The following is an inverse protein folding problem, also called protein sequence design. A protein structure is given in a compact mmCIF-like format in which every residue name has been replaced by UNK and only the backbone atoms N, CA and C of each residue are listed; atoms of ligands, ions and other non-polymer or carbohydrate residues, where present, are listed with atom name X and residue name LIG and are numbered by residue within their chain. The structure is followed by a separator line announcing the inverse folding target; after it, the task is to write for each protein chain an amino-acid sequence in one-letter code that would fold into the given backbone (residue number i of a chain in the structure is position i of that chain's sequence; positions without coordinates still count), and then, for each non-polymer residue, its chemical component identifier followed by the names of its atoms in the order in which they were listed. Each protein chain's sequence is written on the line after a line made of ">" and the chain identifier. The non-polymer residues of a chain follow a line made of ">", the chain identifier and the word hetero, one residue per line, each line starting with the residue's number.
data_IF_695426013312
#
_entry.id   IF_695426013312
#
_cell.length_a   1.000
_cell.length_b   1.000
_cell.length_c   1.000
_cell.angle_alpha   90.00
_cell.angle_beta   90.00
_cell.angle_gamma   90.00
#
_symmetry.space_group_name_H-M   'P 1'
#
loop_
_entity.id
_entity.type
_entity.pdbx_description
1 polymer ?
#
# COMPACT_ATOMS: atom_id res chain seq x y z
N UNK A 1 14.67 -12.74 7.70
CA UNK A 1 13.70 -11.99 6.95
C UNK A 1 14.69 -11.05 6.34
N UNK A 2 14.81 -11.56 4.61
CA UNK A 2 15.97 -10.88 3.82
C UNK A 2 15.19 -9.56 3.27
N UNK A 3 15.77 -8.37 3.09
CA UNK A 3 15.11 -7.21 2.83
C UNK A 3 15.25 -7.56 1.10
N UNK A 4 14.41 -6.71 0.46
CA UNK A 4 14.08 -6.55 -1.36
C UNK A 4 14.57 -5.86 -1.94
N UNK A 5 13.74 -4.19 -1.25
CA UNK A 5 13.76 -3.01 -1.81
C UNK A 5 12.71 -2.25 -1.29
N UNK A 6 12.30 -1.08 -2.70
CA UNK A 6 11.43 -0.11 -2.06
C UNK A 6 11.02 -0.51 -3.65
N UNK A 7 9.40 0.38 -3.33
CA UNK A 7 8.99 0.24 -4.65
C UNK A 7 8.16 1.52 -3.75
N UNK A 8 8.08 2.44 -5.22
CA UNK A 8 7.34 3.96 -4.85
C UNK A 8 6.26 4.30 -6.26
N UNK A 9 5.44 5.13 -6.02
CA UNK A 9 4.51 5.41 -7.12
C UNK A 9 3.88 6.11 -7.43
N UNK A 10 2.47 6.35 -7.85
CA UNK A 10 1.20 7.11 -8.25
C UNK A 10 0.35 6.02 -8.31
N UNK A 11 -0.97 6.40 -7.60
CA UNK A 11 -1.95 5.06 -8.01
C UNK A 11 -3.43 6.20 -7.94
N UNK A 12 -4.21 4.91 -8.15
CA UNK A 12 -6.01 5.03 -7.31
C UNK A 12 -6.54 4.25 -6.37
N UNK A 13 -6.57 4.92 -5.11
CA UNK A 13 -7.15 4.36 -4.14
C UNK A 13 -8.26 4.01 -4.40
N UNK A 14 -8.19 3.05 -4.10
CA UNK A 14 -10.11 1.62 -4.39
C UNK A 14 -10.41 1.42 -2.75
N UNK A 15 -12.10 1.27 -2.62
CA UNK A 15 -12.60 0.35 -1.62
C UNK A 15 -13.88 -0.42 -2.26
N UNK A 16 -13.61 -1.47 -2.26
CA UNK A 16 -14.67 -2.15 -2.43
C UNK A 16 -14.94 -2.07 -4.20
N UNK A 17 -14.25 -1.71 -4.92
CA UNK A 17 -14.26 -0.87 -6.48
C UNK A 17 -14.33 -0.40 -6.65
N UNK A 18 -15.04 0.97 -5.96
CA UNK A 18 -15.04 1.76 -5.99
C UNK A 18 -13.55 2.96 -6.00
N UNK A 19 -13.56 3.74 -6.63
CA UNK A 19 -12.39 4.72 -6.77
C UNK A 19 -13.05 5.65 -5.79
N UNK A 20 -11.89 6.11 -5.11
CA UNK A 20 -11.89 7.16 -4.04
C UNK A 20 -11.19 8.20 -3.86
N UNK A 21 -9.83 7.84 -4.47
CA UNK A 21 -9.17 9.17 -4.15
C UNK A 21 -7.61 8.65 -5.35
N UNK A 22 -6.88 9.97 -5.65
CA UNK A 22 -5.08 10.10 -6.09
C UNK A 22 -4.67 9.60 -4.70
N UNK A 23 -3.78 8.76 -5.05
CA UNK A 23 -2.47 8.81 -3.86
C UNK A 23 -1.48 7.94 -4.22
N UNK A 24 0.05 8.65 -3.32
CA UNK A 24 1.28 8.27 -3.84
C UNK A 24 1.59 6.82 -2.68
N UNK A 25 2.56 6.04 -3.10
CA UNK A 25 2.76 4.81 -2.15
C UNK A 25 4.27 5.33 -2.14
N UNK A 26 5.21 4.45 -1.01
CA UNK A 26 6.19 4.13 -0.83
C UNK A 26 5.99 2.98 0.06
N UNK A 27 6.61 1.65 -0.27
CA UNK A 27 6.74 0.37 -0.27
C UNK A 27 7.78 -0.19 -0.11
N UNK A 28 7.96 -0.84 0.95
CA UNK A 28 9.13 -1.84 1.38
C UNK A 28 8.76 -3.63 1.28
N UNK A 29 9.92 -4.16 0.85
CA UNK A 29 9.89 -5.27 0.08
C UNK A 29 10.98 -6.52 1.16
N UNK A 30 10.36 -7.57 1.65
CA UNK A 30 10.99 -8.64 2.42
C UNK A 30 10.56 -10.11 2.43
N UNK A 31 11.45 -11.06 1.98
CA UNK A 31 10.64 -11.99 1.64
C UNK A 31 11.47 -13.06 3.15
N UNK A 32 10.44 -13.68 3.64
CA UNK A 32 10.97 -14.67 4.85
C UNK A 32 10.41 -16.19 4.52
N UNK A 33 11.06 -17.15 4.86
CA UNK A 33 10.50 -18.78 4.19
C UNK A 33 9.99 -18.93 5.90
N UNK A 34 8.88 -19.45 5.80
CA UNK A 34 8.01 -19.93 4.46
C UNK A 34 7.00 -19.40 3.73
N UNK A 35 6.81 -17.79 4.79
CA UNK A 35 5.75 -17.31 4.08
C UNK A 35 5.87 -16.45 2.96
N UNK A 36 7.24 -16.46 2.56
CA UNK A 36 7.26 -15.65 1.07
C UNK A 36 7.54 -14.01 0.78
N UNK A 37 6.91 -13.70 0.20
CA UNK A 37 7.43 -12.08 -0.16
C UNK A 37 6.35 -11.05 0.89
N UNK A 38 6.55 -10.30 1.49
CA UNK A 38 5.56 -9.55 2.19
C UNK A 38 6.52 -7.96 2.47
N UNK A 39 5.09 -7.19 1.98
CA UNK A 39 5.39 -5.54 2.42
C UNK A 39 4.86 -4.64 2.97
N UNK A 40 5.08 -3.80 3.61
CA UNK A 40 4.87 -2.89 4.55
C UNK A 40 5.08 -1.38 3.90
N UNK A 41 4.33 -0.80 4.30
CA UNK A 41 4.89 0.66 4.12
C UNK A 41 3.99 2.00 4.34
N UNK A 42 4.09 2.85 3.15
CA UNK A 42 2.81 4.46 3.62
C UNK A 42 1.82 4.77 2.46
N UNK A 43 1.28 4.72 2.37
CA UNK A 43 0.33 6.14 1.10
C UNK A 43 0.02 7.01 1.36
N UNK A 44 0.19 8.11 0.67
CA UNK A 44 -0.35 9.76 0.94
C UNK A 44 -1.19 9.93 0.03
N UNK A 45 -2.28 10.45 0.67
CA UNK A 45 -3.71 11.03 0.47
C UNK A 45 -4.43 11.43 0.89
N UNK A 46 -5.46 12.70 0.06
CA UNK A 46 -6.25 13.78 1.08
C UNK A 46 -6.79 12.86 2.49
N UNK A 47 -6.47 13.92 3.88
CA UNK A 47 -7.07 12.80 5.05
C UNK A 47 -8.74 13.03 5.14
N UNK A 48 -9.90 13.19 4.00
CA UNK A 48 -10.85 13.02 4.22
C UNK A 48 -10.81 11.98 3.30
N UNK A 49 -9.90 11.48 2.10
CA UNK A 49 -9.72 9.63 1.19
C UNK A 49 -9.38 8.90 2.42
N UNK A 50 -8.19 9.48 3.22
CA UNK A 50 -7.67 8.45 4.15
C UNK A 50 -8.66 8.03 5.25
N UNK A 51 -9.33 8.84 5.92
CA UNK A 51 -10.80 8.87 7.04
C UNK A 51 -11.64 7.95 6.11
N UNK A 52 -12.14 8.04 4.85
CA UNK A 52 -12.69 7.22 4.41
C UNK A 52 -13.00 5.42 3.96
N UNK A 53 -12.03 5.62 4.05
CA UNK A 53 -10.92 3.42 3.86
C UNK A 53 -10.52 3.53 4.85
N UNK A 54 -10.10 4.00 6.43
CA UNK A 54 -9.68 3.57 7.14
C UNK A 54 -10.48 2.47 7.95
N UNK A 55 -10.14 1.56 8.21
CA UNK A 55 -10.49 0.26 9.14
C UNK A 55 -11.60 -0.81 7.79
N UNK A 56 -11.65 0.32 6.92
CA UNK A 56 -12.20 -0.76 5.87
C UNK A 56 -11.70 -1.50 5.34
N UNK A 57 -12.27 -3.11 4.85
CA UNK A 57 -11.81 -3.82 3.96
C UNK A 57 -12.06 -3.51 2.44
N UNK A 58 -11.38 -4.29 2.09
CA UNK A 58 -11.17 -4.28 0.38
C UNK A 58 -11.07 -2.80 -0.08
N UNK A 59 -9.63 -2.12 0.89
CA UNK A 59 -9.22 -1.19 0.08
C UNK A 59 -7.47 -1.66 -0.62
N UNK A 60 -7.65 -1.13 -1.87
CA UNK A 60 -6.68 -1.02 -2.61
C UNK A 60 -6.00 0.06 -3.35
N UNK A 61 -5.27 -0.46 -4.10
CA UNK A 61 -4.66 0.53 -4.63
C UNK A 61 -4.04 0.39 -6.40
N UNK A 62 -4.54 0.20 -7.14
CA UNK A 62 -4.36 0.34 -8.16
C UNK A 62 -3.66 1.28 -9.00
N UNK A 63 -1.87 1.09 -8.94
CA UNK A 63 -0.79 1.67 -9.51
C UNK A 63 -1.11 2.42 -10.83
N UNK A 64 -0.38 3.32 -11.44
CA UNK A 64 -0.51 4.04 -12.49
C UNK A 64 0.15 2.83 -13.78
N UNK A 65 1.10 2.03 -12.88
CA UNK A 65 1.96 0.95 -13.92
C UNK A 65 0.91 -0.28 -14.19
N UNK A 66 -0.01 -0.03 -13.46
CA UNK A 66 -1.03 -1.35 -13.60
C UNK A 66 -1.35 -2.46 -12.51
N UNK A 67 -0.66 -2.39 -11.54
CA UNK A 67 -0.62 -3.49 -10.10
C UNK A 67 -0.98 -2.84 -9.82
N UNK A 68 -2.50 -4.38 -9.20
CA UNK A 68 -3.13 -3.86 -8.08
C UNK A 68 -2.48 -4.33 -6.67
N UNK A 69 -2.47 -3.68 -5.77
CA UNK A 69 -2.15 -3.86 -4.31
C UNK A 69 -3.55 -3.64 -3.40
N UNK A 70 -3.36 -4.91 -2.41
CA UNK A 70 -4.54 -5.22 -1.28
C UNK A 70 -3.64 -4.35 0.32
N UNK A 71 -4.20 -3.34 0.71
CA UNK A 71 -4.25 -2.61 1.97
C UNK A 71 -4.73 -2.81 2.38
N UNK A 72 -3.99 -2.91 4.00
CA UNK A 72 -4.36 -3.34 5.77
C UNK A 72 -4.08 -2.05 6.20
N UNK A 73 -4.49 -1.19 6.22
CA UNK A 73 -4.19 -0.53 7.89
C UNK A 73 -3.57 -0.70 9.13
N UNK A 74 -2.29 -0.42 9.20
CA UNK A 74 -1.72 -1.04 10.21
C UNK A 74 -1.87 -0.11 11.67
N UNK A 75 -2.02 0.87 11.52
CA UNK A 75 -2.63 1.74 12.35
C UNK A 75 -3.94 1.59 13.56
N UNK A 76 -3.86 1.32 14.64
CA UNK A 76 -5.21 1.37 15.03
C UNK A 76 -6.09 2.87 15.26
N UNK A 77 -5.18 3.90 15.09
CA UNK A 77 -6.20 5.34 15.16
C UNK A 77 -5.46 5.77 14.04
N UNK A 78 -5.97 6.61 13.10
CA UNK A 78 -5.77 7.63 12.04
C UNK A 78 -6.07 8.94 12.13
N UNK A 79 -4.79 9.68 12.61
CA UNK A 79 -5.34 11.14 13.13
C UNK A 79 -6.16 11.80 11.47
N UNK A 80 -6.72 13.21 12.56
CA UNK A 80 -7.91 13.62 11.16
C UNK A 80 -7.15 14.40 10.45
N UNK A 81 -6.22 14.88 10.77
CA UNK A 81 -5.88 15.67 9.50
C UNK A 81 -4.05 15.27 9.30
N UNK A 82 -4.20 13.80 8.82
CA UNK A 82 -2.75 12.89 8.68
C UNK A 82 -3.36 12.45 7.37
N UNK A 83 -2.29 13.45 6.12
CA UNK A 83 -2.52 12.58 5.19
C UNK A 83 -1.49 11.70 4.56
N UNK A 84 -0.88 10.74 5.26
CA UNK A 84 0.21 9.59 5.37
C UNK A 84 -1.05 8.33 6.02
N UNK A 85 -0.92 7.53 6.03
CA UNK A 85 -1.07 6.26 6.29
C UNK A 85 -0.17 5.02 6.21
N UNK A 86 -0.09 4.21 7.37
CA UNK A 86 0.83 3.31 7.35
C UNK A 86 -0.22 1.62 6.72
N UNK A 87 0.27 0.87 6.39
CA UNK A 87 -0.18 -0.07 5.45
C UNK A 87 0.75 -1.17 5.46
N UNK A 88 -0.08 -2.62 5.55
CA UNK A 88 0.56 -3.63 5.25
C UNK A 88 0.03 -4.21 4.08
N UNK A 89 0.82 -4.55 2.83
CA UNK A 89 0.46 -4.63 1.24
C UNK A 89 0.92 -6.17 1.12
N UNK A 90 -0.19 -6.34 0.55
CA UNK A 90 -0.18 -7.74 -0.61
C UNK A 90 -0.94 -7.60 -1.97
N UNK A 91 -0.89 -8.88 -2.24
CA UNK A 91 -1.16 -8.62 -3.86
C UNK A 91 -0.28 -8.62 -4.81
N UNK A 92 -0.51 -7.94 -5.74
CA UNK A 92 0.74 -7.68 -6.89
C UNK A 92 2.61 -7.25 -6.70
N UNK A 93 2.73 -7.97 -5.59
CA UNK A 93 3.90 -7.73 -4.90
C UNK A 93 5.08 -8.11 -6.07
N UNK A 94 5.97 -7.35 -6.20
CA UNK A 94 7.25 -7.98 -7.06
C UNK A 94 8.18 -9.02 -6.34
N UNK A 95 8.51 -10.34 -6.75
CA UNK A 95 8.91 -11.41 -6.53
C UNK A 95 10.41 -11.82 -6.65
N UNK A 96 10.58 -10.90 -7.26
CA UNK A 96 12.44 -10.78 -7.60
C UNK A 96 12.62 -9.19 -7.11
N UNK A 97 14.30 -9.30 -6.41
CA UNK A 97 14.54 -8.19 -6.18
C UNK A 97 15.12 -6.52 -6.99
N UNK A 98 15.61 -7.44 -7.92
CA UNK A 98 15.60 -6.39 -9.50
C UNK A 98 14.50 -5.29 -9.58
N UNK A 99 13.30 -5.76 -9.44
CA UNK A 99 11.85 -5.08 -9.41
C UNK A 99 11.63 -4.09 -8.28
N UNK A 100 12.50 -4.37 -7.10
CA UNK A 100 12.51 -3.29 -5.82
C UNK A 100 13.36 -2.42 -6.46
N UNK A 101 13.26 -1.46 -7.13
CA UNK A 101 13.47 -0.73 -7.41
C UNK A 101 13.21 1.23 -7.11
N UNK A 102 13.59 1.75 -6.51
CA UNK A 102 13.22 3.52 -6.02
C UNK A 102 14.11 4.47 -6.21
#
# INVERSE_FOLDING_TARGET
>A
MQYLGKISGDGMLKCDGEEVARASYEFEGYFKRPIGVTSCGEIKATPTALKGVFGRKGVQLLADDGRLFNLRFSEKALSSDSDIAHVDVTGELPTTPQNWRS
#
